data_IF_645383605364
#
_entry.id   IF_645383605364
#
_cell.length_a   1.000
_cell.length_b   1.000
_cell.length_c   1.000
_cell.angle_alpha   90.00
_cell.angle_beta   90.00
_cell.angle_gamma   90.00
#
_symmetry.space_group_name_H-M   'P 1'
#
loop_
_entity.id
_entity.type
_entity.pdbx_description
1 polymer ?
#
# COMPACT_ATOMS: atom_id res chain seq x y z
N UNK A 1 -8.92 18.66 10.98
CA UNK A 1 -8.43 20.13 9.80
C UNK A 1 -7.13 19.24 9.83
N UNK A 2 -5.76 19.31 10.64
CA UNK A 2 -4.65 18.90 10.40
C UNK A 2 -4.38 17.27 9.89
N UNK A 3 -5.23 16.67 10.47
CA UNK A 3 -5.01 15.01 10.29
C UNK A 3 -5.46 14.56 8.53
N UNK A 4 -6.42 15.14 8.29
CA UNK A 4 -7.45 14.40 7.16
C UNK A 4 -6.49 15.67 5.71
N UNK A 5 -5.97 16.42 6.16
CA UNK A 5 -5.24 17.21 4.74
C UNK A 5 -3.86 15.87 4.49
N UNK A 6 -3.43 15.50 5.44
CA UNK A 6 -2.08 14.58 5.00
C UNK A 6 -2.13 12.99 4.70
N UNK A 7 -3.95 12.84 5.60
CA UNK A 7 -3.94 11.76 4.56
C UNK A 7 -4.47 11.57 3.04
N UNK A 8 -5.10 13.40 2.67
CA UNK A 8 -5.73 13.40 1.81
C UNK A 8 -4.51 13.15 0.32
N UNK A 9 -3.72 13.95 1.19
CA UNK A 9 -2.00 14.29 0.22
C UNK A 9 -1.14 12.36 0.11
N UNK A 10 -1.54 11.74 0.86
CA UNK A 10 -0.88 10.35 0.76
C UNK A 10 0.57 10.16 1.35
N UNK A 11 0.76 11.10 2.58
CA UNK A 11 1.96 11.12 3.71
C UNK A 11 1.73 9.65 3.86
N UNK A 12 2.84 8.95 3.61
CA UNK A 12 3.17 7.78 4.46
C UNK A 12 3.45 7.24 5.78
N UNK A 13 4.25 8.19 6.38
CA UNK A 13 4.53 7.97 7.84
C UNK A 13 4.31 9.43 8.64
N UNK A 14 3.47 9.74 9.78
CA UNK A 14 3.08 10.69 10.55
C UNK A 14 3.58 10.11 11.79
N UNK A 15 4.63 11.68 12.32
CA UNK A 15 5.05 11.32 13.43
C UNK A 15 4.73 12.28 14.24
N UNK A 16 3.67 12.13 15.46
CA UNK A 16 3.58 12.85 16.44
C UNK A 16 4.18 13.20 17.70
N UNK A 17 4.57 14.42 18.57
CA UNK A 17 5.30 14.56 19.10
C UNK A 17 4.42 15.22 20.37
N UNK A 18 3.92 14.50 21.50
CA UNK A 18 3.32 15.22 22.70
C UNK A 18 4.36 15.81 23.59
N UNK A 19 4.12 16.49 24.67
CA UNK A 19 5.40 17.18 25.66
C UNK A 19 4.99 16.12 26.28
N UNK A 20 4.30 15.14 26.98
CA UNK A 20 5.10 13.86 27.62
C UNK A 20 5.19 12.76 27.29
N UNK A 21 5.50 12.57 25.96
CA UNK A 21 6.47 11.55 25.37
C UNK A 21 7.72 11.61 25.03
N UNK A 22 8.14 13.54 24.94
CA UNK A 22 9.02 13.83 24.76
C UNK A 22 9.90 13.66 26.11
N UNK A 23 8.83 14.14 27.19
CA UNK A 23 9.34 13.87 28.50
C UNK A 23 9.92 12.40 29.03
N UNK A 24 9.43 11.10 28.42
CA UNK A 24 9.55 9.94 28.14
C UNK A 24 10.51 9.57 26.89
N UNK A 25 11.04 10.47 26.43
CA UNK A 25 12.06 10.14 25.16
C UNK A 25 11.79 8.81 24.16
N UNK A 26 9.92 9.80 24.15
CA UNK A 26 9.06 8.51 22.88
C UNK A 26 8.10 9.44 21.82
N UNK A 27 8.07 8.73 20.86
CA UNK A 27 7.55 9.31 19.54
C UNK A 27 5.88 8.19 19.21
N UNK A 28 4.94 8.48 18.79
CA UNK A 28 4.14 8.13 18.03
C UNK A 28 4.62 8.31 16.26
N UNK A 29 4.49 7.38 16.51
CA UNK A 29 4.20 6.89 14.93
C UNK A 29 3.16 6.29 13.89
N UNK A 30 2.15 7.29 13.18
CA UNK A 30 1.03 6.44 12.42
C UNK A 30 1.53 6.54 11.02
N UNK A 31 0.72 5.09 10.63
CA UNK A 31 1.27 4.73 9.03
C UNK A 31 0.43 5.42 8.33
N UNK A 32 0.10 5.59 7.03
CA UNK A 32 -1.56 5.93 6.29
C UNK A 32 -1.68 4.59 5.51
N UNK A 33 -1.08 3.21 4.94
CA UNK A 33 -1.27 2.00 4.60
C UNK A 33 -2.07 0.83 5.19
N UNK A 34 -1.89 1.41 6.63
CA UNK A 34 -2.69 0.27 7.66
C UNK A 34 -3.49 0.75 8.46
N UNK A 35 -2.58 2.37 8.36
CA UNK A 35 -3.89 3.21 9.60
C UNK A 35 -3.42 2.56 11.26
N UNK A 36 -2.35 1.71 11.67
CA UNK A 36 -2.06 1.54 12.82
C UNK A 36 -0.77 2.69 12.98
N UNK A 37 -0.79 2.77 14.37
CA UNK A 37 0.13 3.43 15.39
C UNK A 37 0.73 2.50 16.45
N UNK A 38 2.41 3.31 16.27
CA UNK A 38 3.45 2.88 17.21
C UNK A 38 3.82 3.68 17.69
N UNK A 39 4.08 3.38 19.00
CA UNK A 39 5.12 4.33 19.98
C UNK A 39 6.28 3.62 19.96
N UNK A 40 7.81 4.52 19.52
CA UNK A 40 8.62 4.01 19.62
C UNK A 40 9.76 5.04 20.14
N UNK A 41 10.97 4.41 20.85
CA UNK A 41 11.65 5.22 21.31
C UNK A 41 12.53 6.50 20.62
N UNK A 42 13.00 7.62 20.84
CA UNK A 42 13.68 8.82 19.94
C UNK A 42 15.00 8.28 19.83
N UNK A 43 15.92 7.14 20.60
CA UNK A 43 17.18 6.31 20.56
C UNK A 43 17.48 6.25 19.14
N UNK A 44 16.31 5.39 18.70
CA UNK A 44 16.98 4.40 17.22
C UNK A 44 15.61 4.94 16.24
N UNK A 45 15.15 6.07 16.18
CA UNK A 45 14.17 6.43 15.55
C UNK A 45 14.27 6.74 13.76
N UNK A 46 15.26 7.30 13.56
CA UNK A 46 15.70 7.08 12.16
C UNK A 46 15.76 6.08 11.22
N UNK A 47 16.39 4.83 12.09
CA UNK A 47 16.50 3.45 11.55
C UNK A 47 15.11 2.92 11.19
N UNK A 48 13.88 3.40 12.43
CA UNK A 48 12.88 2.67 12.58
C UNK A 48 12.42 3.11 11.39
N UNK A 49 11.99 4.58 10.90
CA UNK A 49 11.42 5.13 9.88
C UNK A 49 12.27 4.68 8.76
N UNK A 50 12.84 4.89 8.52
CA UNK A 50 13.40 4.33 7.47
C UNK A 50 13.28 2.70 6.67
N UNK A 51 13.00 2.06 8.29
CA UNK A 51 12.56 0.40 7.90
C UNK A 51 11.09 0.59 7.64
N UNK A 52 10.18 1.22 8.31
CA UNK A 52 9.08 1.24 8.10
C UNK A 52 8.45 1.80 6.78
N UNK A 53 9.45 2.84 5.71
CA UNK A 53 9.18 3.57 4.62
C UNK A 53 9.38 2.65 3.87
N UNK A 54 10.26 1.59 3.68
CA UNK A 54 10.50 0.40 3.05
C UNK A 54 9.76 -0.88 3.03
N UNK A 55 8.97 -1.16 4.42
CA UNK A 55 7.89 -1.87 4.39
C UNK A 55 6.73 -1.49 3.95
N UNK A 56 6.22 -0.01 3.99
CA UNK A 56 5.68 0.66 3.34
C UNK A 56 5.41 0.22 1.87
N UNK A 57 6.38 0.51 1.37
CA UNK A 57 6.72 0.19 -0.30
C UNK A 57 6.31 -1.27 -0.70
N UNK A 58 7.08 -2.36 0.28
CA UNK A 58 6.51 -3.34 -0.10
C UNK A 58 5.31 -3.72 0.19
N UNK A 59 4.88 -3.60 1.07
CA UNK A 59 3.02 -3.91 1.12
C UNK A 59 1.87 -3.34 0.58
N UNK A 60 2.57 -2.21 -0.22
CA UNK A 60 1.95 -1.34 -1.16
C UNK A 60 2.27 -2.21 -2.33
N UNK A 61 3.34 -2.34 -2.89
CA UNK A 61 3.61 -3.20 -4.17
C UNK A 61 3.40 -4.42 -3.92
N UNK A 62 3.01 -5.34 -3.10
CA UNK A 62 2.63 -6.45 -2.95
C UNK A 62 0.89 -6.50 -3.26
N UNK A 63 0.35 -5.59 -2.62
CA UNK A 63 -1.44 -5.16 -2.78
C UNK A 63 -1.50 -4.84 -3.98
N UNK A 64 -0.54 -4.37 -4.74
CA UNK A 64 -0.98 -4.20 -6.22
C UNK A 64 -0.72 -4.89 -7.36
N UNK A 65 0.35 -5.63 -6.73
CA UNK A 65 0.72 -7.39 -7.45
C UNK A 65 -0.63 -8.10 -7.54
N UNK A 66 -0.82 -8.51 -6.19
CA UNK A 66 -2.10 -9.17 -5.68
C UNK A 66 -3.15 -8.58 -6.29
N UNK A 67 -4.03 -7.48 -6.01
CA UNK A 67 -4.47 -7.50 -7.02
C UNK A 67 -5.02 -7.23 -8.83
N UNK A 68 -3.59 -7.63 -9.26
CA UNK A 68 -3.64 -7.36 -10.80
C UNK A 68 -3.79 -8.58 -10.89
N UNK A 69 -3.06 -9.13 -10.20
CA UNK A 69 -2.94 -10.97 -10.80
C UNK A 69 -4.16 -11.99 -10.77
N UNK A 70 -5.04 -11.57 -9.42
CA UNK A 70 -6.46 -11.85 -9.03
C UNK A 70 -7.51 -10.89 -10.07
N UNK A 71 -7.13 -10.08 -10.76
CA UNK A 71 -7.82 -9.60 -11.82
C UNK A 71 -7.26 -9.70 -13.40
N UNK A 72 -6.37 -11.02 -13.24
CA UNK A 72 -5.76 -11.23 -14.60
C UNK A 72 -6.28 -12.65 -15.24
N UNK A 73 -7.38 -13.08 -16.08
CA UNK A 73 -7.61 -14.16 -16.59
C UNK A 73 -6.90 -14.37 -17.49
N UNK A 74 -6.49 -15.57 -18.13
CA UNK A 74 -6.40 -16.91 -19.45
C UNK A 74 -7.98 -16.80 -19.91
N UNK A 75 -8.00 -16.47 -21.19
CA UNK A 75 -8.95 -16.84 -22.20
C UNK A 75 -8.36 -18.08 -22.97
N UNK A 76 -9.06 -18.92 -22.94
CA UNK A 76 -9.11 -20.87 -23.67
C UNK A 76 -9.10 -20.78 -24.73
N UNK A 77 -10.36 -19.82 -25.60
CA UNK A 77 -10.62 -19.64 -26.89
C UNK A 77 -11.59 -18.75 -27.10
N UNK A 78 -12.06 -18.16 -28.30
CA UNK A 78 -12.87 -16.73 -28.26
C UNK A 78 -14.09 -16.64 -27.56
N UNK A 79 -14.75 -17.56 -27.70
CA UNK A 79 -15.94 -17.31 -26.58
C UNK A 79 -15.47 -17.02 -25.07
N UNK A 80 -14.67 -18.11 -24.52
CA UNK A 80 -14.68 -17.42 -23.40
C UNK A 80 -13.34 -15.99 -23.07
N UNK A 81 -12.96 -15.76 -24.29
CA UNK A 81 -12.45 -14.12 -24.09
C UNK A 81 -13.29 -12.96 -24.29
N UNK A 82 -14.40 -13.58 -25.13
CA UNK A 82 -15.44 -11.94 -25.42
C UNK A 82 -16.64 -11.95 -23.92
N UNK A 83 -16.51 -13.95 -23.24
CA UNK A 83 -17.27 -13.78 -21.55
C UNK A 83 -16.79 -12.32 -20.54
N UNK A 84 -14.94 -12.65 -20.71
CA UNK A 84 -14.09 -12.60 -19.75
C UNK A 84 -14.29 -10.61 -19.77
N UNK A 85 -14.03 -10.14 -21.34
CA UNK A 85 -14.28 -9.01 -21.21
C UNK A 85 -15.46 -8.35 -20.72
N UNK A 86 -16.20 -9.40 -21.09
CA UNK A 86 -17.84 -8.50 -21.19
C UNK A 86 -18.17 -8.42 -19.31
N UNK A 87 -17.70 -8.94 -18.35
CA UNK A 87 -17.48 -9.30 -17.07
C UNK A 87 -16.44 -8.15 -16.53
N UNK A 88 -15.95 -7.11 -16.89
CA UNK A 88 -15.11 -6.32 -16.50
C UNK A 88 -13.80 -7.25 -15.55
N UNK A 89 -13.37 -8.00 -16.25
CA UNK A 89 -12.63 -8.92 -15.98
C UNK A 89 -10.77 -8.54 -15.83
N UNK A 90 -10.68 -6.78 -16.05
CA UNK A 90 -9.51 -6.27 -16.02
C UNK A 90 -8.20 -6.52 -17.19
N UNK A 91 -7.35 -7.68 -16.85
CA UNK A 91 -6.62 -8.32 -17.98
C UNK A 91 -6.72 -9.09 -18.29
N UNK A 92 -6.45 -9.96 -19.36
CA UNK A 92 -6.77 -10.92 -20.25
C UNK A 92 -5.87 -11.71 -21.20
N UNK A 93 -5.15 -12.50 -20.88
CA UNK A 93 -4.15 -13.28 -21.95
C UNK A 93 -5.09 -13.51 -22.74
N UNK A 94 -4.42 -14.27 -23.88
CA UNK A 94 -5.24 -14.52 -24.99
C UNK A 94 -3.82 -15.08 -25.65
N UNK A 95 -4.22 -16.21 -26.35
CA UNK A 95 -3.49 -16.99 -27.60
C UNK A 95 -3.55 -16.00 -28.98
N UNK A 96 -2.55 -15.97 -29.34
CA UNK A 96 -2.86 -14.36 -30.77
C UNK A 96 -1.04 -14.96 -31.59
N UNK A 97 -1.59 -15.71 -33.01
CA UNK A 97 -0.68 -16.21 -34.05
C UNK A 97 -0.13 -15.32 -34.66
N UNK A 98 -0.52 -13.68 -34.60
CA UNK A 98 0.37 -12.96 -35.18
C UNK A 98 -0.01 -12.38 -36.66
N UNK A 99 -1.48 -13.17 -37.29
CA UNK A 99 -1.57 -13.03 -38.26
C UNK A 99 -2.96 -12.05 -38.34
#
# INVERSE_FOLDING_TARGET
WKFSEYEFKGVPLRIAIGPRDLENGTVELARRDTLEKETVSTSDLSNKIANLLEKIQETLLLKAQTYRDDNTHHAKDWNHFKELISKDAGFVYAHWDGT
#
